data_IF_213911768549
#
_entry.id   IF_213911768549
#
_cell.length_a   1.000
_cell.length_b   1.000
_cell.length_c   1.000
_cell.angle_alpha   90.00
_cell.angle_beta   90.00
_cell.angle_gamma   90.00
#
_symmetry.space_group_name_H-M   'P 1'
#
loop_
_entity.id
_entity.type
_entity.pdbx_description
1 polymer ?
#
# COMPACT_ATOMS: atom_id res chain seq x y z
N UNK A 1 16.64 13.67 -22.60
CA UNK A 1 17.03 12.81 -21.82
C UNK A 1 17.03 13.27 -20.06
N UNK A 2 16.00 13.55 -19.57
CA UNK A 2 15.93 14.56 -18.56
C UNK A 2 14.95 13.60 -17.05
N UNK A 3 15.20 11.82 -17.37
CA UNK A 3 14.49 10.90 -16.32
C UNK A 3 14.88 9.91 -15.79
N UNK A 4 16.39 9.71 -16.15
CA UNK A 4 16.28 8.23 -15.63
C UNK A 4 17.16 8.72 -14.37
N UNK A 5 17.26 9.68 -13.43
CA UNK A 5 17.73 9.85 -12.27
C UNK A 5 16.77 10.40 -11.31
N UNK A 6 15.90 10.87 -11.59
CA UNK A 6 14.89 11.32 -10.54
C UNK A 6 13.87 10.36 -9.92
N UNK A 7 13.97 10.73 -8.27
CA UNK A 7 13.29 9.92 -7.58
C UNK A 7 12.53 10.38 -6.81
N UNK A 8 11.51 10.11 -6.64
CA UNK A 8 10.71 8.72 -6.39
C UNK A 8 10.08 8.35 -8.16
N UNK A 9 10.40 6.95 -7.93
CA UNK A 9 9.73 6.44 -9.68
C UNK A 9 8.26 6.31 -8.82
N UNK A 10 7.25 7.11 -10.35
CA UNK A 10 5.84 6.92 -10.02
C UNK A 10 5.08 5.66 -10.44
N UNK A 11 4.43 5.53 -9.49
CA UNK A 11 4.13 3.95 -10.09
C UNK A 11 2.41 3.76 -9.98
N UNK A 12 1.68 3.01 -10.66
CA UNK A 12 0.32 2.96 -10.08
C UNK A 12 -0.16 1.97 -9.60
N UNK A 13 -1.00 1.77 -8.63
CA UNK A 13 -1.56 0.32 -8.48
C UNK A 13 -2.48 -0.42 -9.20
N UNK A 14 -2.43 -1.55 -9.33
CA UNK A 14 -3.21 -2.73 -10.06
C UNK A 14 -4.47 -3.20 -9.45
N UNK A 15 -4.25 -3.20 -8.04
CA UNK A 15 -5.58 -3.50 -7.17
C UNK A 15 -6.42 -3.12 -6.85
N UNK A 16 -6.99 -1.40 -7.36
CA UNK A 16 -8.25 -1.09 -7.61
C UNK A 16 -9.12 -1.48 -8.85
N UNK A 17 -8.27 -2.38 -9.34
CA UNK A 17 -9.33 -3.26 -10.69
C UNK A 17 -9.68 -4.17 -9.99
N UNK A 18 -9.44 -4.89 -8.89
CA UNK A 18 -9.75 -6.48 -7.95
C UNK A 18 -10.23 -6.00 -6.57
N UNK A 19 -9.99 -5.49 -5.74
CA UNK A 19 -9.81 -4.81 -4.69
C UNK A 19 -11.76 -4.80 -4.52
N UNK A 20 -12.57 -5.11 -3.91
CA UNK A 20 -14.00 -4.94 -3.74
C UNK A 20 -14.97 -5.40 -5.37
N UNK A 21 -13.84 -5.82 -5.98
CA UNK A 21 -14.49 -6.57 -7.15
C UNK A 21 -15.52 -7.69 -7.17
N UNK A 22 -16.55 -8.27 -7.78
CA UNK A 22 -17.03 -9.35 -7.92
C UNK A 22 -18.93 -9.38 -8.13
N UNK A 23 -19.06 -10.80 -8.35
CA UNK A 23 -20.78 -10.79 -8.40
C UNK A 23 -21.42 -9.65 -7.84
N UNK A 24 -21.57 -9.54 -6.43
CA UNK A 24 -22.29 -8.59 -5.51
C UNK A 24 -21.87 -7.15 -5.93
N UNK A 25 -20.48 -6.61 -6.90
CA UNK A 25 -20.25 -5.44 -7.06
C UNK A 25 -20.12 -5.00 -8.38
N UNK A 26 -19.44 -4.36 -9.00
CA UNK A 26 -18.58 -4.20 -10.31
C UNK A 26 -17.61 -5.43 -10.50
N UNK A 27 -18.14 -5.78 -12.03
CA UNK A 27 -16.79 -6.78 -12.09
C UNK A 27 -15.55 -6.17 -11.88
N UNK A 28 -14.28 -6.82 -12.01
CA UNK A 28 -13.07 -7.03 -11.78
C UNK A 28 -12.62 -5.75 -13.66
N UNK A 29 -11.83 -5.13 -13.58
CA UNK A 29 -11.02 -4.78 -15.31
C UNK A 29 -9.94 -5.87 -14.84
N UNK A 30 -9.06 -5.75 -16.41
CA UNK A 30 -8.30 -6.73 -16.60
C UNK A 30 -7.27 -6.27 -16.54
N UNK A 31 -5.59 -6.48 -16.72
CA UNK A 31 -5.13 -6.50 -16.41
C UNK A 31 -4.43 -5.94 -17.63
N UNK A 32 -4.07 -5.66 -18.80
CA UNK A 32 -4.18 -5.26 -20.28
C UNK A 32 -4.50 -4.27 -19.66
N UNK A 33 -5.59 -4.07 -19.91
CA UNK A 33 -6.90 -2.81 -19.83
C UNK A 33 -6.02 -1.61 -18.70
N UNK A 34 -5.87 -2.24 -17.58
CA UNK A 34 -5.04 -1.34 -16.85
C UNK A 34 -3.89 -1.09 -16.94
N UNK A 35 -2.74 -1.93 -17.89
CA UNK A 35 -1.32 -1.88 -18.09
C UNK A 35 -2.11 -0.64 -18.90
N UNK A 36 -2.89 -0.11 -20.22
CA UNK A 36 -2.63 0.34 -21.14
C UNK A 36 -3.11 1.87 -20.62
N UNK A 37 -4.11 2.11 -19.62
CA UNK A 37 -4.55 2.90 -19.22
C UNK A 37 -3.40 3.88 -18.03
N UNK A 38 -2.44 2.81 -17.66
CA UNK A 38 -1.13 3.36 -16.98
C UNK A 38 -0.20 4.05 -18.24
N UNK A 39 0.14 3.30 -18.69
CA UNK A 39 1.12 3.17 -19.88
C UNK A 39 1.29 4.62 -20.89
N UNK A 40 -0.55 4.76 -20.77
CA UNK A 40 -1.15 5.88 -21.87
C UNK A 40 -0.80 7.32 -20.81
N UNK A 41 -1.07 7.15 -19.66
CA UNK A 41 -1.12 8.42 -19.32
C UNK A 41 0.27 9.16 -19.41
N UNK A 42 -0.33 10.64 -19.73
CA UNK A 42 1.09 11.52 -19.98
C UNK A 42 0.40 12.57 -19.09
N UNK A 43 1.67 13.38 -18.76
CA UNK A 43 1.54 14.74 -18.44
C UNK A 43 2.82 15.54 -18.32
N UNK A 44 2.73 16.54 -19.50
CA UNK A 44 3.97 16.81 -20.07
C UNK A 44 5.16 16.53 -20.49
N UNK A 45 4.97 15.24 -20.70
CA UNK A 45 5.89 14.37 -21.68
C UNK A 45 6.37 13.45 -20.23
N UNK A 46 5.71 13.53 -18.84
CA UNK A 46 6.14 12.86 -18.08
C UNK A 46 5.15 11.78 -18.22
N UNK A 47 5.35 10.37 -18.04
CA UNK A 47 4.34 9.51 -17.76
C UNK A 47 5.07 8.37 -16.50
N UNK A 48 3.62 7.22 -16.47
CA UNK A 48 4.27 6.30 -15.05
C UNK A 48 5.61 5.71 -15.23
N UNK A 49 6.43 5.45 -14.14
CA UNK A 49 7.27 4.96 -14.26
C UNK A 49 7.38 3.25 -14.15
N UNK A 50 6.40 2.90 -13.18
CA UNK A 50 5.73 1.71 -13.12
C UNK A 50 4.35 1.38 -12.65
N UNK A 51 4.74 0.16 -12.19
CA UNK A 51 2.91 -0.39 -11.23
C UNK A 51 3.41 -1.43 -9.99
N UNK A 52 2.43 -1.28 -9.08
CA UNK A 52 2.07 -2.07 -8.23
C UNK A 52 1.26 -2.82 -8.51
N UNK A 53 1.63 -4.22 -8.15
CA UNK A 53 0.73 -5.44 -8.12
C UNK A 53 -0.15 -6.24 -7.29
N UNK A 54 -1.10 -6.64 -7.22
CA UNK A 54 -1.48 -7.31 -6.22
C UNK A 54 -1.57 -9.38 -6.79
N UNK A 55 -0.92 -9.72 -6.07
CA UNK A 55 -0.08 -11.36 -6.66
C UNK A 55 -1.75 -12.03 -6.50
N UNK A 56 -2.67 -11.84 -7.12
CA UNK A 56 -4.18 -12.95 -7.25
C UNK A 56 -4.93 -12.78 -8.56
N UNK A 57 -5.28 -13.57 -8.71
CA UNK A 57 -6.61 -13.46 -10.16
C UNK A 57 -7.52 -12.80 -9.92
N UNK A 58 -7.91 -12.11 -11.01
CA UNK A 58 -7.21 -12.60 -12.54
C UNK A 58 -6.37 -12.02 -13.26
N UNK A 59 -5.63 -11.03 -12.46
CA UNK A 59 -4.37 -10.53 -12.44
C UNK A 59 -2.76 -11.14 -12.64
N UNK A 60 -2.75 -12.13 -11.67
CA UNK A 60 -1.69 -12.83 -11.66
C UNK A 60 -2.58 -13.78 -10.91
N UNK A 61 -1.84 -15.47 -11.53
CA UNK A 61 -2.03 -16.69 -10.87
C UNK A 61 -0.86 -16.92 -9.15
N UNK A 62 -2.01 -17.21 -8.34
CA UNK A 62 -0.97 -17.62 -6.72
C UNK A 62 -0.03 -18.55 -7.50
N UNK A 63 -0.21 -19.57 -7.72
CA UNK A 63 0.35 -21.23 -8.03
C UNK A 63 0.93 -20.64 -9.82
N UNK A 64 2.01 -19.66 -10.02
CA UNK A 64 2.14 -19.52 -10.89
C UNK A 64 3.11 -20.53 -11.47
N UNK A 65 3.32 -20.50 -12.81
CA UNK A 65 4.28 -21.21 -13.88
C UNK A 65 5.40 -20.19 -14.59
N UNK A 66 6.25 -20.49 -14.34
CA UNK A 66 7.59 -19.77 -15.41
C UNK A 66 6.89 -19.08 -16.43
N UNK A 67 6.43 -19.86 -17.16
CA UNK A 67 5.88 -19.21 -18.33
C UNK A 67 5.16 -17.81 -17.85
N UNK A 68 4.05 -17.80 -17.20
CA UNK A 68 3.03 -17.16 -16.60
C UNK A 68 4.03 -15.89 -15.78
N UNK A 69 4.72 -16.27 -15.45
CA UNK A 69 5.90 -15.33 -14.89
C UNK A 69 6.70 -14.42 -16.18
N UNK A 70 7.01 -14.99 -17.23
CA UNK A 70 7.48 -14.49 -18.45
C UNK A 70 6.53 -13.79 -18.83
N UNK A 71 5.42 -14.16 -19.29
CA UNK A 71 4.40 -13.37 -20.18
C UNK A 71 4.03 -12.06 -19.17
N UNK A 72 3.67 -12.05 -18.44
CA UNK A 72 3.98 -10.50 -17.36
C UNK A 72 4.50 -10.04 -17.46
N UNK A 73 5.90 -10.61 -17.18
CA UNK A 73 6.97 -9.36 -17.15
C UNK A 73 7.27 -8.71 -18.79
N UNK A 74 6.98 -9.58 -19.79
CA UNK A 74 6.93 -9.07 -21.28
C UNK A 74 6.30 -8.37 -21.02
N UNK A 75 4.50 -8.64 -20.95
CA UNK A 75 3.41 -7.27 -20.78
C UNK A 75 3.92 -5.84 -20.11
N UNK A 76 4.20 -5.79 -19.08
CA UNK A 76 4.86 -5.16 -18.58
C UNK A 76 6.00 -4.11 -19.15
N UNK A 77 7.06 -4.79 -19.56
CA UNK A 77 7.79 -4.28 -19.91
C UNK A 77 7.98 -3.61 -21.76
N UNK A 78 7.22 -4.00 -22.45
CA UNK A 78 6.40 -4.27 -23.76
C UNK A 78 5.80 -2.37 -23.54
N UNK A 79 5.28 -2.07 -22.23
CA UNK A 79 4.56 -0.74 -21.98
C UNK A 79 6.04 0.27 -21.43
N UNK A 80 6.65 -0.44 -21.49
CA UNK A 80 7.71 1.00 -20.87
C UNK A 80 7.80 0.86 -19.21
N UNK A 81 7.02 0.02 -18.73
CA UNK A 81 7.10 0.46 -17.04
C UNK A 81 7.48 -0.95 -16.64
N UNK A 82 7.85 -0.70 -15.35
CA UNK A 82 8.74 -2.03 -14.11
C UNK A 82 7.49 -2.42 -13.00
N UNK A 83 7.98 -2.92 -12.50
CA UNK A 83 6.80 -3.54 -11.27
C UNK A 83 7.63 -3.04 -9.54
N UNK A 84 6.78 -2.63 -9.04
CA UNK A 84 7.60 -2.30 -7.65
C UNK A 84 7.28 -3.61 -6.72
N UNK A 85 5.82 -2.70 -5.76
CA UNK A 85 5.82 -3.56 -4.65
C UNK A 85 4.24 -5.01 -5.38
N UNK A 86 4.49 -5.84 -4.07
CA UNK A 86 3.55 -7.05 -4.65
C UNK A 86 2.61 -7.08 -3.39
N UNK A 87 1.66 -7.08 -3.77
CA UNK A 87 0.20 -7.06 -2.52
C UNK A 87 0.31 -8.91 -2.30
N UNK A 88 1.04 -9.40 -0.95
CA UNK A 88 0.66 -11.17 -0.90
C UNK A 88 -0.99 -11.08 -0.67
N UNK A 89 -1.30 -12.44 -0.98
CA UNK A 89 -2.54 -12.89 -1.10
C UNK A 89 -3.07 -13.60 0.19
N UNK A 90 -2.75 -12.79 1.33
CA UNK A 90 -2.81 -13.78 2.65
C UNK A 90 -4.05 -13.26 3.59
N UNK A 91 -5.42 -13.10 2.99
CA UNK A 91 -6.76 -13.39 3.63
C UNK A 91 -7.70 -13.60 2.83
N UNK A 92 -8.87 -14.19 3.27
CA UNK A 92 -10.05 -14.80 2.70
C UNK A 92 -10.59 -13.58 1.82
N UNK A 93 -11.23 -13.70 0.46
CA UNK A 93 -11.02 -14.54 -0.20
C UNK A 93 -10.22 -14.75 -1.00
N UNK A 94 -8.81 -13.93 -1.09
CA UNK A 94 -7.71 -13.73 -1.77
C UNK A 94 -7.07 -14.81 -1.27
N UNK A 95 -6.71 -16.08 -1.33
CA UNK A 95 -5.45 -16.56 -1.08
C UNK A 95 -5.69 -17.62 0.08
N UNK A 96 -6.25 -16.65 1.28
CA UNK A 96 -6.46 -17.16 2.82
C UNK A 96 -5.68 -17.54 3.51
N UNK A 97 -5.44 -17.21 4.63
CA UNK A 97 -4.44 -17.59 5.77
C UNK A 97 -4.86 -16.30 7.20
N UNK A 98 -4.67 -16.35 7.91
CA UNK A 98 -4.49 -15.27 8.42
C UNK A 98 -3.22 -15.24 10.12
N UNK A 99 -2.73 -14.26 10.35
CA UNK A 99 -1.37 -13.82 11.36
C UNK A 99 -1.78 -14.34 12.46
N UNK A 100 -3.18 -14.24 12.86
CA UNK A 100 -3.62 -14.30 14.00
C UNK A 100 -4.64 -16.03 14.19
N UNK A 101 -4.92 -16.34 13.54
CA UNK A 101 -6.02 -17.26 12.91
C UNK A 101 -5.37 -18.75 13.92
N UNK A 102 -5.64 -20.00 13.38
CA UNK A 102 -5.44 -21.20 13.75
C UNK A 102 -4.24 -21.71 13.51
N UNK A 103 -3.43 -22.71 14.00
CA UNK A 103 -1.95 -23.21 13.13
C UNK A 103 -2.33 -23.12 11.59
N UNK A 104 -3.50 -23.54 11.45
CA UNK A 104 -3.31 -23.98 9.68
C UNK A 104 -3.15 -22.98 9.22
N UNK A 105 -3.96 -21.89 9.11
CA UNK A 105 -4.03 -20.65 8.84
C UNK A 105 -2.95 -19.63 8.84
N UNK A 106 -2.10 -19.70 9.81
CA UNK A 106 -0.70 -18.70 10.20
C UNK A 106 0.18 -19.70 8.98
N UNK A 107 0.33 -21.11 8.68
CA UNK A 107 0.69 -21.80 7.73
C UNK A 107 0.65 -20.99 6.72
N UNK A 108 -0.44 -20.98 6.07
CA UNK A 108 -1.10 -20.31 4.88
C UNK A 108 -0.98 -19.28 4.53
N UNK A 109 -0.92 -18.41 5.50
CA UNK A 109 -0.25 -17.26 5.42
C UNK A 109 1.24 -16.98 5.18
N UNK A 110 2.06 -17.88 5.81
CA UNK A 110 3.41 -17.81 5.61
C UNK A 110 4.29 -18.14 4.25
N UNK A 111 3.48 -19.78 3.63
CA UNK A 111 3.33 -20.11 2.49
C UNK A 111 2.58 -19.12 1.33
N UNK A 112 1.72 -18.27 1.48
CA UNK A 112 1.55 -17.43 0.41
C UNK A 112 2.33 -16.16 0.48
N UNK A 113 2.72 -15.74 1.33
CA UNK A 113 4.38 -14.73 1.46
C UNK A 113 5.14 -15.74 0.58
N UNK A 114 5.47 -16.80 0.74
CA UNK A 114 6.56 -17.36 0.09
C UNK A 114 6.26 -17.46 -1.22
N UNK A 115 5.48 -17.21 -1.37
CA UNK A 115 4.41 -17.66 -3.40
C UNK A 115 4.78 -16.65 -3.98
N UNK A 116 4.65 -14.87 -2.71
CA UNK A 116 4.72 -13.45 -3.29
C UNK A 116 6.34 -13.53 -3.51
N UNK A 117 6.87 -13.83 -2.37
CA UNK A 117 8.09 -13.57 -2.26
C UNK A 117 9.02 -14.06 -3.60
N UNK A 118 9.05 -15.86 -3.89
CA UNK A 118 9.03 -16.55 -4.84
C UNK A 118 8.92 -15.64 -6.08
N UNK A 119 8.00 -15.32 -6.43
CA UNK A 119 7.29 -14.20 -7.70
C UNK A 119 7.81 -12.68 -7.73
N UNK A 120 8.04 -12.14 -6.69
CA UNK A 120 9.29 -11.19 -6.68
C UNK A 120 10.76 -11.70 -7.04
N UNK A 121 11.25 -12.48 -6.94
CA UNK A 121 12.78 -12.92 -7.09
C UNK A 121 12.65 -12.89 -8.46
N UNK A 122 11.85 -13.67 -9.00
CA UNK A 122 11.56 -14.26 -10.64
C UNK A 122 11.40 -13.01 -11.35
N UNK A 123 10.84 -12.12 -10.83
CA UNK A 123 10.60 -10.81 -11.55
C UNK A 123 11.90 -9.81 -11.64
N UNK A 124 12.38 -9.61 -10.72
CA UNK A 124 13.57 -9.35 -10.32
C UNK A 124 14.69 -9.94 -11.54
N UNK A 125 14.86 -11.09 -11.72
CA UNK A 125 15.37 -12.07 -12.53
C UNK A 125 15.51 -12.01 -14.11
N UNK A 126 13.89 -11.70 -14.44
CA UNK A 126 13.77 -10.91 -15.60
C UNK A 126 14.00 -9.61 -15.85
N UNK A 127 14.50 -9.21 -15.05
CA UNK A 127 14.69 -7.15 -15.07
C UNK A 127 13.69 -6.71 -15.13
N UNK A 128 12.57 -7.43 -14.82
CA UNK A 128 11.41 -6.04 -14.76
C UNK A 128 11.16 -5.47 -12.87
N UNK A 129 11.72 -6.16 -12.25
CA UNK A 129 11.31 -5.89 -10.52
C UNK A 129 12.69 -4.99 -10.05
N UNK A 130 12.84 -3.37 -9.98
CA UNK A 130 14.29 -3.52 -9.42
C UNK A 130 14.44 -3.23 -7.81
N UNK A 131 12.97 -2.85 -7.38
CA UNK A 131 12.92 -2.07 -5.99
C UNK A 131 11.63 -2.60 -5.42
N UNK A 132 10.83 -2.53 -4.40
CA UNK A 132 9.49 -2.53 -4.26
C UNK A 132 9.81 -3.68 -2.58
N UNK A 133 8.84 -3.72 -2.00
CA UNK A 133 8.33 -4.92 -1.12
C UNK A 133 7.50 -5.83 -1.33
N UNK A 134 7.25 -7.12 -0.73
CA UNK A 134 6.19 -7.58 -0.18
C UNK A 134 5.36 -7.29 0.73
N UNK A 135 4.24 -6.59 0.14
CA UNK A 135 3.02 -6.23 1.40
C UNK A 135 2.24 -7.04 1.69
N UNK A 136 1.93 -6.98 3.20
CA UNK A 136 1.32 -8.28 4.15
C UNK A 136 0.19 -7.26 5.39
N UNK A 137 -0.84 -8.31 4.90
CA UNK A 137 -2.19 -7.74 6.03
C UNK A 137 -2.14 -8.57 6.75
N UNK A 138 -2.66 -8.58 8.38
CA UNK A 138 -2.47 -9.51 9.25
C UNK A 138 -3.60 -10.57 9.59
N UNK A 139 -4.54 -9.78 8.19
CA UNK A 139 -5.82 -10.88 8.03
C UNK A 139 -7.18 -11.09 9.18
N UNK A 140 -7.07 -10.08 9.81
CA UNK A 140 -7.87 -10.15 11.26
C UNK A 140 -8.04 -8.81 11.69
N UNK A 141 -9.55 -8.80 11.82
CA UNK A 141 -10.80 -7.78 12.40
C UNK A 141 -9.45 -6.93 13.53
N UNK A 142 -9.76 -5.95 13.41
CA UNK A 142 -10.10 -5.19 15.29
C UNK A 142 -10.54 -5.68 15.94
N UNK A 143 -11.89 -6.01 15.61
CA UNK A 143 -12.75 -6.45 16.91
C UNK A 143 -12.18 -7.84 17.26
N UNK A 144 -11.96 -9.39 16.56
CA UNK A 144 -11.31 -10.05 17.07
C UNK A 144 -10.00 -10.02 18.13
N UNK A 145 -8.76 -8.84 17.30
CA UNK A 145 -7.82 -8.23 17.77
C UNK A 145 -8.17 -7.71 19.67
N UNK A 146 -9.11 -7.18 19.88
CA UNK A 146 -9.57 -6.56 20.92
C UNK A 146 -9.77 -7.55 21.98
N UNK A 147 -10.64 -8.99 21.81
CA UNK A 147 -10.81 -9.62 22.32
C UNK A 147 -9.43 -10.02 23.70
N UNK A 148 -8.39 -10.29 22.93
CA UNK A 148 -6.92 -10.38 23.81
C UNK A 148 -5.68 -9.41 23.03
N UNK A 149 -5.54 -8.23 23.17
CA UNK A 149 -4.61 -7.49 22.60
C UNK A 149 -3.15 -7.61 22.56
N UNK A 150 -2.63 -8.10 23.72
CA UNK A 150 -1.91 -8.70 24.09
C UNK A 150 -1.08 -9.95 23.60
N UNK A 151 -1.83 -10.70 24.09
CA UNK A 151 -1.62 -12.45 23.25
C UNK A 151 -2.39 -11.90 21.88
N UNK A 152 -3.25 -11.80 21.26
CA UNK A 152 -3.30 -11.33 19.48
C UNK A 152 -1.80 -10.56 19.47
N UNK A 153 -1.45 -9.36 19.87
CA UNK A 153 -0.17 -9.01 19.11
C UNK A 153 1.63 -10.08 18.88
N UNK A 154 1.07 -10.76 20.69
CA UNK A 154 2.11 -12.04 20.31
C UNK A 154 2.05 -12.88 18.98
N UNK A 155 1.01 -13.58 18.96
CA UNK A 155 0.17 -14.39 17.68
C UNK A 155 1.05 -13.77 15.93
N UNK A 156 0.61 -12.37 15.79
CA UNK A 156 0.61 -11.63 14.60
C UNK A 156 2.11 -11.76 14.66
N UNK A 157 3.35 -11.20 15.67
CA UNK A 157 4.33 -10.70 15.79
C UNK A 157 5.15 -12.59 15.48
N UNK A 158 4.60 -13.61 16.05
CA UNK A 158 5.12 -14.93 15.76
C UNK A 158 5.05 -14.97 14.26
N UNK A 159 4.09 -15.14 13.72
CA UNK A 159 4.01 -15.42 12.18
C UNK A 159 4.39 -14.52 11.66
N UNK A 160 4.83 -13.42 11.77
CA UNK A 160 5.04 -12.08 10.69
C UNK A 160 7.02 -12.42 10.99
N UNK A 161 7.37 -13.23 12.07
CA UNK A 161 8.55 -13.49 11.96
C UNK A 161 9.17 -14.60 11.21
N UNK A 162 7.94 -15.68 11.37
CA UNK A 162 8.25 -16.83 10.16
C UNK A 162 8.06 -16.12 8.66
N UNK A 163 7.10 -15.66 8.35
CA UNK A 163 7.30 -14.99 7.05
C UNK A 163 8.22 -14.00 7.10
N UNK A 164 9.06 -13.30 7.86
CA UNK A 164 10.25 -12.79 7.46
C UNK A 164 11.29 -13.51 7.14
N UNK A 165 11.38 -14.88 8.24
CA UNK A 165 12.98 -15.78 7.84
C UNK A 165 12.47 -15.95 6.34
N UNK A 166 10.85 -16.27 5.54
CA UNK A 166 10.89 -16.59 4.15
C UNK A 166 11.13 -15.49 3.32
N UNK A 167 10.85 -14.57 3.48
CA UNK A 167 11.39 -12.96 3.11
C UNK A 167 12.81 -12.97 2.20
N UNK A 168 13.72 -13.40 3.54
CA UNK A 168 15.22 -12.80 3.67
C UNK A 168 15.62 -14.30 2.95
N UNK A 169 15.18 -15.65 3.02
CA UNK A 169 15.44 -16.49 2.25
C UNK A 169 15.40 -16.28 0.21
N UNK A 170 14.81 -15.24 0.04
CA UNK A 170 14.44 -14.63 -1.13
C UNK A 170 14.78 -13.19 -1.45
N UNK A 171 15.41 -12.53 -0.43
CA UNK A 171 16.42 -11.40 -1.08
C UNK A 171 15.01 -10.19 -0.69
N UNK A 172 13.89 -10.66 -0.21
CA UNK A 172 12.82 -9.51 -0.01
C UNK A 172 12.77 -8.86 1.47
N UNK A 173 12.12 -8.05 1.35
CA UNK A 173 11.13 -7.29 2.71
C UNK A 173 10.00 -7.08 3.07
N UNK A 174 9.04 -6.99 3.71
CA UNK A 174 7.52 -6.73 4.59
C UNK A 174 7.20 -5.72 4.56
N UNK A 175 6.32 -5.28 4.26
CA UNK A 175 6.00 -4.09 4.34
C UNK A 175 4.45 -4.23 5.02
N UNK A 176 4.09 -4.07 6.48
CA UNK A 176 2.81 -4.15 6.81
C UNK A 176 2.05 -2.91 6.60
N UNK A 177 1.04 -3.02 6.08
CA UNK A 177 0.22 -1.83 5.48
C UNK A 177 -0.93 -1.84 6.78
N UNK A 178 -0.49 -0.21 6.66
CA UNK A 178 -2.06 0.65 8.16
C UNK A 178 -2.79 0.78 7.55
N UNK A 179 -3.62 -0.39 7.36
CA UNK A 179 -4.88 -0.57 6.86
C UNK A 179 -5.63 -0.50 7.75
N UNK A 180 -6.92 0.53 8.15
CA UNK A 180 -7.51 0.25 9.42
C UNK A 180 -8.69 -0.85 9.86
N UNK A 181 -8.95 -2.05 9.16
CA UNK A 181 -10.02 -2.91 9.03
C UNK A 181 -8.77 -4.32 9.52
N UNK A 182 -7.29 -4.13 9.60
CA UNK A 182 -6.89 -5.38 10.08
C UNK A 182 -6.03 -5.28 11.80
N UNK A 183 -6.36 -6.09 12.51
CA UNK A 183 -6.00 -6.30 13.68
C UNK A 183 -4.96 -6.64 13.90
N UNK A 184 -4.10 -5.34 14.94
CA UNK A 184 -2.78 -5.38 15.36
C UNK A 184 -2.11 -4.10 14.32
N UNK A 185 -3.18 -3.67 13.16
CA UNK A 185 -2.04 -2.50 12.42
C UNK A 185 -3.78 -1.47 12.05
N UNK A 186 -4.34 -1.44 12.77
CA UNK A 186 -5.49 -0.66 12.86
C UNK A 186 -5.64 0.43 13.09
N UNK A 187 -4.27 0.91 14.01
CA UNK A 187 -3.77 2.40 14.24
C UNK A 187 -2.84 2.40 14.63
N UNK A 188 -1.61 3.49 14.38
CA UNK A 188 -0.59 4.06 14.52
C UNK A 188 -0.06 3.06 15.56
N UNK A 189 -0.63 3.56 16.80
CA UNK A 189 0.23 2.51 18.18
C UNK A 189 0.54 1.27 18.32
N UNK A 190 -1.10 0.39 17.80
CA UNK A 190 -0.97 -1.00 17.49
C UNK A 190 0.03 -1.49 16.32
N UNK A 191 0.30 -0.52 15.42
CA UNK A 191 1.57 -0.63 14.73
C UNK A 191 2.94 -0.98 14.70
N UNK A 192 3.14 0.24 15.72
CA UNK A 192 4.70 -0.13 15.97
C UNK A 192 4.59 -1.13 17.54
N UNK A 193 3.65 -1.59 18.44
CA UNK A 193 3.56 -2.54 19.17
C UNK A 193 3.69 -3.43 18.51
N UNK A 194 3.10 -3.90 17.24
CA UNK A 194 3.22 -5.21 16.84
C UNK A 194 4.35 -5.29 15.80
N UNK A 195 4.87 -3.96 15.30
CA UNK A 195 6.41 -4.65 14.34
C UNK A 195 7.83 -4.12 15.97
N UNK A 196 7.84 -3.95 16.82
CA UNK A 196 8.46 -4.10 18.02
C UNK A 196 8.22 -5.37 18.92
N UNK A 197 7.06 -6.19 18.53
CA UNK A 197 7.09 -7.42 18.95
C UNK A 197 7.49 -8.40 18.22
N UNK A 198 7.64 -8.11 16.83
CA UNK A 198 8.25 -8.70 15.54
C UNK A 198 9.90 -8.76 15.74
N UNK A 199 10.59 -7.20 16.27
CA UNK A 199 11.74 -7.43 16.42
C UNK A 199 12.54 -8.23 15.39
N UNK A 200 12.65 -7.38 14.07
CA UNK A 200 12.99 -8.20 12.78
C UNK A 200 13.00 -6.82 11.63
N UNK A 201 13.49 -5.72 12.37
CA UNK A 201 13.61 -4.06 11.63
C UNK A 201 14.36 -4.19 10.12
N UNK A 202 15.43 -5.06 10.16
CA UNK A 202 15.77 -5.32 8.81
C UNK A 202 15.03 -6.05 7.37
N UNK A 203 14.16 -6.47 8.15
CA UNK A 203 13.37 -7.92 7.03
C UNK A 203 11.65 -6.71 7.08
N UNK A 204 11.52 -6.69 7.91
CA UNK A 204 10.06 -6.12 8.25
C UNK A 204 9.59 -4.75 8.35
N UNK A 205 8.98 -3.57 8.04
CA UNK A 205 8.78 -2.24 8.07
C UNK A 205 7.47 -1.77 8.18
N UNK A 206 6.81 -0.47 8.25
CA UNK A 206 5.77 0.14 7.91
C UNK A 206 5.20 0.42 6.56
N UNK A 207 4.24 0.02 5.99
CA UNK A 207 3.83 0.55 4.77
C UNK A 207 2.96 1.89 4.83
N UNK A 208 2.90 3.04 4.61
CA UNK A 208 2.49 4.10 4.79
C UNK A 208 1.63 4.09 3.73
N UNK A 209 0.13 4.34 3.88
CA UNK A 209 -0.93 4.42 3.07
C UNK A 209 -1.75 6.20 4.00
N UNK A 210 -1.88 7.15 2.61
CA UNK A 210 -2.08 8.68 3.19
C UNK A 210 -4.04 8.43 3.61
N UNK A 211 -4.76 7.45 2.91
CA UNK A 211 -6.01 7.50 2.88
C UNK A 211 -6.04 6.91 4.59
N UNK A 212 -5.30 5.47 4.84
CA UNK A 212 -5.83 5.07 6.16
C UNK A 212 -5.27 5.66 7.61
N UNK A 213 -3.90 6.23 7.16
CA UNK A 213 -3.23 7.16 8.21
C UNK A 213 -3.91 8.56 8.73
N UNK A 214 -4.70 8.94 7.62
CA UNK A 214 -5.43 10.23 8.36
C UNK A 214 -6.74 9.97 9.54
N UNK A 215 -6.90 8.09 9.09
CA UNK A 215 -7.90 7.99 10.05
C UNK A 215 -7.42 7.80 11.15
N UNK A 216 -6.08 7.22 11.21
CA UNK A 216 -5.58 6.80 12.30
C UNK A 216 -5.34 8.21 13.40
N UNK A 217 -5.13 9.24 12.46
CA UNK A 217 -5.13 10.53 13.66
C UNK A 217 -6.64 10.78 13.91
N UNK A 218 -7.54 10.20 13.48
CA UNK A 218 -9.43 10.38 14.10
C UNK A 218 -9.23 9.12 14.70
N UNK A 219 -8.62 8.60 15.10
CA UNK A 219 -8.67 7.53 16.04
C UNK A 219 -10.23 6.04 15.60
N UNK A 220 -10.07 6.24 14.30
CA UNK A 220 -11.35 5.48 14.11
C UNK A 220 -11.66 3.98 14.37
N UNK A 221 -10.63 3.21 14.98
CA UNK A 221 -10.91 1.99 15.15
C UNK A 221 -9.80 1.83 16.79
N UNK A 222 -9.63 3.12 16.81
CA UNK A 222 -8.42 3.26 17.92
C UNK A 222 -8.72 4.17 18.75
N UNK A 223 -9.99 4.57 19.40
CA UNK A 223 -9.92 5.97 20.05
C UNK A 223 -9.18 6.41 20.95
N UNK A 224 -8.32 5.56 22.00
CA UNK A 224 -7.59 5.88 22.62
C UNK A 224 -6.24 6.51 21.75
N UNK A 225 -5.83 6.18 20.74
CA UNK A 225 -4.90 6.62 19.60
C UNK A 225 -5.14 8.01 18.90
N UNK A 226 -5.96 8.32 19.02
CA UNK A 226 -6.60 9.72 18.72
C UNK A 226 -5.91 10.75 19.17
N UNK A 227 -5.37 11.41 17.57
CA UNK A 227 -4.55 12.56 17.99
C UNK A 227 -5.55 14.10 17.39
N UNK A 228 -6.76 14.08 16.87
CA UNK A 228 -7.72 14.84 16.48
C UNK A 228 -8.91 14.79 17.37
N UNK A 229 -9.33 15.86 17.83
CA UNK A 229 -10.46 16.48 18.45
C UNK A 229 -11.70 15.12 17.92
N UNK A 230 -12.44 14.83 19.04
CA UNK A 230 -14.16 13.87 18.30
C UNK A 230 -14.94 14.68 17.54
N UNK A 231 -14.86 15.76 17.79
CA UNK A 231 -15.63 16.67 17.14
C UNK A 231 -14.08 17.78 16.03
N UNK A 232 -13.62 17.12 15.17
CA UNK A 232 -12.82 18.38 14.57
C UNK A 232 -13.29 18.92 13.55
N UNK A 233 -13.23 20.29 13.48
CA UNK A 233 -13.12 21.08 12.17
C UNK A 233 -12.43 21.02 11.18
N UNK A 234 -12.71 20.62 10.05
CA UNK A 234 -11.54 20.14 8.86
C UNK A 234 -11.40 21.81 8.59
N UNK A 235 -11.86 22.54 8.85
CA UNK A 235 -11.29 24.13 8.38
C UNK A 235 -10.13 24.49 8.67
N UNK A 236 -9.44 24.27 10.19
CA UNK A 236 -8.56 23.79 11.25
C UNK A 236 -7.02 23.11 10.47
N UNK A 237 -6.84 23.58 9.42
CA UNK A 237 -5.73 23.03 8.64
C UNK A 237 -4.27 23.04 9.80
N UNK A 238 -4.36 23.80 10.48
CA UNK A 238 -2.64 23.91 11.45
C UNK A 238 -3.12 22.38 12.61
N UNK A 239 -4.18 22.13 12.81
CA UNK A 239 -4.50 21.05 13.88
C UNK A 239 -4.88 19.60 13.11
N UNK A 240 -4.64 19.80 12.02
CA UNK A 240 -4.37 18.51 11.34
C UNK A 240 -3.13 18.06 10.58
N UNK A 241 -2.48 19.51 10.14
CA UNK A 241 -0.44 19.30 10.29
C UNK A 241 -0.03 18.87 11.32
N UNK A 242 -0.38 19.53 12.53
CA UNK A 242 0.04 19.19 13.94
C UNK A 242 -0.13 17.34 14.10
N UNK A 243 -1.37 16.90 14.05
CA UNK A 243 -1.70 15.56 14.36
C UNK A 243 -0.99 15.11 13.05
N UNK A 244 -0.92 14.67 11.60
CA UNK A 244 -0.47 14.11 10.53
C UNK A 244 1.36 14.03 11.31
N UNK A 245 1.84 15.43 11.09
CA UNK A 245 3.23 15.54 11.96
C UNK A 245 3.76 14.31 13.15
N UNK A 246 2.73 14.67 13.95
CA UNK A 246 2.74 13.76 15.32
C UNK A 246 2.89 12.23 15.10
N UNK A 247 2.13 11.65 14.51
CA UNK A 247 1.48 10.36 13.86
C UNK A 247 2.95 10.35 12.79
N UNK A 248 3.23 10.74 11.93
CA UNK A 248 4.47 10.33 10.98
C UNK A 248 5.97 10.16 11.54
N UNK A 249 6.22 11.42 12.58
CA UNK A 249 7.19 11.42 13.54
C UNK A 249 7.31 9.99 13.85
N UNK A 250 6.57 9.38 14.40
CA UNK A 250 6.20 8.05 15.15
C UNK A 250 6.64 6.58 14.55
N UNK A 251 5.97 7.14 13.01
CA UNK A 251 5.65 5.90 12.30
C UNK A 251 6.88 5.76 10.88
N UNK A 252 7.86 7.06 10.83
CA UNK A 252 9.02 7.09 9.97
C UNK A 252 9.85 6.36 10.11
N UNK A 253 10.43 5.76 11.10
CA UNK A 253 11.56 5.13 11.89
C UNK A 253 11.28 3.66 10.73
N UNK A 254 10.10 3.23 11.18
CA UNK A 254 9.03 2.19 10.73
C UNK A 254 9.13 1.51 8.74
N UNK A 255 8.67 3.19 8.35
CA UNK A 255 8.28 3.53 7.01
C UNK A 255 9.39 2.52 6.27
N UNK A 256 9.08 1.88 5.21
CA UNK A 256 9.94 1.48 3.96
C UNK A 256 9.16 1.36 2.48
N UNK A 257 7.92 1.75 2.54
CA UNK A 257 7.15 1.90 1.53
C UNK A 257 5.77 3.17 1.53
N UNK A 258 5.25 3.34 0.41
CA UNK A 258 4.58 4.66 0.85
C UNK A 258 3.13 4.68 -0.46
N UNK A 259 2.42 5.07 0.06
CA UNK A 259 1.64 4.97 -0.63
C UNK A 259 0.86 6.47 -0.84
N UNK A 260 1.14 7.40 -1.98
CA UNK A 260 -0.32 8.70 -2.10
C UNK A 260 -1.50 8.67 -2.15
N UNK A 261 -2.22 9.03 -1.32
CA UNK A 261 -3.89 8.53 -1.65
C UNK A 261 -4.47 10.12 -1.29
N UNK A 262 -5.59 10.23 -1.52
CA UNK A 262 -6.59 11.00 -0.81
C UNK A 262 -7.91 10.69 -0.47
N UNK A 263 -8.13 11.20 0.91
CA UNK A 263 -9.56 10.69 1.76
C UNK A 263 -9.92 11.82 2.33
N UNK A 264 -11.45 11.46 2.18
CA UNK A 264 -12.61 12.46 2.61
C UNK A 264 -12.77 12.47 3.99
N UNK A 265 -12.45 11.67 5.57
CA UNK A 265 -12.19 11.66 6.56
C UNK A 265 -13.09 10.19 6.72
N UNK A 266 -13.50 9.39 5.65
CA UNK A 266 -15.06 8.90 5.84
C UNK A 266 -14.03 7.15 5.49
N UNK A 267 -15.02 5.96 5.39
CA UNK A 267 -14.61 4.49 5.17
C UNK A 267 -15.09 4.22 4.17
N UNK A 268 -14.27 3.47 3.40
CA UNK A 268 -15.70 1.96 2.40
C UNK A 268 -15.18 0.84 2.75
N UNK A 269 -16.05 -0.08 2.18
CA UNK A 269 -16.09 -1.36 1.97
C UNK A 269 -17.05 -1.50 0.69
N UNK A 270 -16.76 -2.58 -0.01
CA UNK A 270 -17.26 -3.11 -1.20
C UNK A 270 -16.98 -4.27 -1.79
N UNK A 271 -18.01 -5.36 -2.45
CA UNK A 271 -18.10 -6.60 -2.20
C UNK A 271 -17.32 -7.66 -1.39
N UNK A 272 -16.52 -7.95 -1.22
CA UNK A 272 -15.44 -8.74 -0.35
C UNK A 272 -15.36 -8.01 0.32
N UNK A 273 -14.71 -6.77 0.24
CA UNK A 273 -13.72 -6.06 1.34
C UNK A 273 -14.35 -5.35 2.36
N UNK A 274 -13.66 -5.52 3.71
CA UNK A 274 -14.55 -5.16 5.03
C UNK A 274 -13.91 -3.26 4.69
N UNK A 275 -14.52 -2.43 5.57
CA UNK A 275 -14.52 -1.08 5.31
C UNK A 275 -12.94 -0.46 5.80
N UNK A 276 -12.38 -0.38 4.68
CA UNK A 276 -11.29 0.30 5.05
C UNK A 276 -10.98 2.11 4.36
N UNK A 277 -9.81 2.90 4.84
CA UNK A 277 -10.05 4.29 4.47
C UNK A 277 -10.74 4.41 3.05
N UNK A 278 -11.25 5.12 3.02
CA UNK A 278 -12.25 5.67 1.59
C UNK A 278 -10.61 6.11 0.86
N UNK A 279 -10.55 5.85 -0.52
CA UNK A 279 -10.15 6.35 -1.34
C UNK A 279 -10.80 7.21 -2.11
N UNK A 280 -10.14 8.32 -2.51
CA UNK A 280 -10.61 9.55 -3.07
C UNK A 280 -9.88 9.75 -4.21
N UNK A 281 -10.99 10.48 -5.29
CA UNK A 281 -10.25 10.88 -6.67
C UNK A 281 -9.40 12.13 -6.16
N UNK A 282 -8.15 12.21 -6.83
CA UNK A 282 -7.04 13.60 -6.61
C UNK A 282 -7.97 15.22 -6.50
N UNK A 283 -8.62 15.00 -7.46
CA UNK A 283 -9.87 16.37 -7.18
C UNK A 283 -10.73 16.40 -7.16
N UNK A 284 -11.30 15.54 -5.62
CA UNK A 284 -12.82 14.99 -4.69
C UNK A 284 -12.37 16.62 -4.55
N UNK A 285 -13.55 17.43 -4.05
CA UNK A 285 -13.87 18.38 -3.39
C UNK A 285 -14.00 18.43 -1.95
N UNK A 286 -14.53 17.23 -1.71
CA UNK A 286 -14.54 17.09 -0.05
C UNK A 286 -13.03 16.14 0.23
N UNK A 287 -11.89 15.88 -0.41
CA UNK A 287 -10.64 15.62 0.25
C UNK A 287 -10.15 16.67 1.10
N UNK A 288 -9.60 15.63 2.26
CA UNK A 288 -8.84 16.19 3.41
C UNK A 288 -7.35 16.38 3.41
N UNK A 289 -7.06 16.03 2.56
CA UNK A 289 -5.73 15.94 2.37
C UNK A 289 -5.15 17.05 1.16
N UNK A 290 -4.17 17.66 1.66
CA UNK A 290 -3.47 18.25 0.71
C UNK A 290 -1.88 17.95 0.39
N UNK A 291 -2.27 16.83 -1.24
CA UNK A 291 -1.59 15.69 -0.92
C UNK A 291 -0.12 15.84 -1.12
N UNK A 292 0.31 16.67 -2.28
CA UNK A 292 2.11 17.29 -2.25
C UNK A 292 2.37 17.87 -1.31
N UNK A 293 1.54 18.50 -0.26
CA UNK A 293 1.85 19.05 1.28
C UNK A 293 2.43 18.01 2.31
N UNK A 294 1.37 17.07 2.20
CA UNK A 294 1.16 15.88 3.55
C UNK A 294 1.86 14.65 3.01
N UNK A 295 2.37 14.29 1.73
CA UNK A 295 3.10 13.62 1.27
C UNK A 295 4.44 14.07 1.80
N UNK A 296 4.72 14.94 1.91
CA UNK A 296 6.02 15.64 2.32
C UNK A 296 6.57 15.10 3.81
N UNK A 297 5.23 15.05 4.69
CA UNK A 297 5.87 14.81 6.10
C UNK A 297 6.29 13.03 5.85
N UNK A 298 5.86 12.01 4.75
CA UNK A 298 6.84 10.99 5.12
C UNK A 298 8.10 11.23 4.28
N UNK A 299 8.08 11.94 3.37
CA UNK A 299 8.87 11.76 2.24
C UNK A 299 10.45 12.37 3.19
N UNK A 300 10.23 13.25 3.90
CA UNK A 300 11.23 15.00 4.61
C UNK A 300 10.92 14.46 5.81
N UNK A 301 12.04 15.13 6.83
CA UNK A 301 12.14 14.97 7.95
C UNK A 301 12.16 16.57 8.26
N UNK A 302 11.95 17.01 9.44
CA UNK A 302 11.40 18.36 9.94
C UNK A 302 13.02 19.21 9.92
N UNK A 303 13.90 18.74 9.33
CA UNK A 303 15.11 19.74 9.25
C UNK A 303 15.15 19.51 7.20
N UNK A 304 14.13 18.95 6.38
CA UNK A 304 14.08 19.10 5.05
C UNK A 304 14.46 18.09 4.11
N UNK A 305 15.74 17.47 5.26
CA UNK A 305 16.27 16.48 4.58
C UNK A 305 15.16 15.08 4.61
N UNK A 306 15.99 13.65 3.50
CA UNK A 306 15.16 12.59 3.23
C UNK A 306 15.20 11.80 4.77
N UNK A 307 14.06 11.71 4.65
CA UNK A 307 13.73 10.44 5.60
C UNK A 307 14.00 9.34 5.18
N UNK A 308 14.24 8.71 4.23
CA UNK A 308 14.48 7.70 3.46
C UNK A 308 14.56 7.80 1.96
N UNK A 309 15.54 7.39 1.37
CA UNK A 309 15.54 7.60 -0.25
C UNK A 309 14.63 6.43 -0.98
N UNK A 310 12.68 6.47 -0.66
CA UNK A 310 12.28 6.00 -1.48
C UNK A 310 12.42 5.97 -3.14
N UNK A 311 12.54 4.41 -3.69
CA UNK A 311 12.89 4.56 -5.00
C UNK A 311 11.45 4.58 -5.64
N UNK A 312 10.50 4.45 -5.12
CA UNK A 312 9.11 4.29 -6.04
C UNK A 312 8.07 5.23 -4.78
N UNK A 313 6.83 5.74 -5.32
CA UNK A 313 5.77 5.69 -4.43
C UNK A 313 4.71 5.45 -5.38
N UNK A 314 3.46 4.94 -4.66
CA UNK A 314 2.86 4.38 -5.70
C UNK A 314 1.35 5.51 -5.35
N UNK A 315 0.36 5.68 -6.62
CA UNK A 315 -0.76 6.13 -5.67
C UNK A 315 -2.34 4.52 -5.58
N UNK A 316 -2.56 4.76 -4.76
CA UNK A 316 -3.51 3.98 -4.10
C UNK A 316 -5.19 4.64 -4.62
N UNK A 317 -5.87 4.17 -5.30
CA UNK A 317 -6.96 4.52 -5.52
C UNK A 317 -8.13 2.88 -5.60
N UNK A 318 -7.99 2.49 -4.18
CA UNK A 318 -8.77 0.96 -4.11
C UNK A 318 -10.28 1.52 -3.73
N UNK A 319 -10.83 0.61 -4.51
CA UNK A 319 -12.43 0.58 -4.62
C UNK A 319 -12.45 1.46 -5.19
N UNK A 320 -11.74 2.15 -6.29
CA UNK A 320 -12.47 3.41 -7.34
C UNK A 320 -13.42 2.93 -8.96
N UNK A 321 -15.11 3.86 -8.31
CA UNK A 321 -15.97 3.13 -9.27
C UNK A 321 -15.42 2.92 -10.85
N UNK A 322 -15.60 1.40 -11.65
CA UNK A 322 -15.22 1.44 -12.49
C UNK A 322 -15.38 2.55 -14.10
N UNK A 323 -16.60 2.94 -13.70
CA UNK A 323 -16.99 4.34 -14.68
C UNK A 323 -15.90 5.20 -14.15
N UNK A 324 -14.95 5.74 -13.09
CA UNK A 324 -14.05 6.52 -13.24
C UNK A 324 -12.62 6.08 -13.74
N UNK A 325 -12.50 4.89 -13.31
CA UNK A 325 -11.46 3.83 -13.48
C UNK A 325 -11.13 3.60 -15.03
N UNK A 326 -12.34 3.58 -15.83
CA UNK A 326 -11.98 3.43 -17.37
C UNK A 326 -11.90 5.08 -17.93
N UNK A 327 -11.37 6.29 -17.44
CA UNK A 327 -10.99 7.48 -17.65
C UNK A 327 -9.93 7.26 -18.16
N UNK A 328 -8.98 8.13 -19.10
CA UNK A 328 -8.18 8.01 -19.00
C UNK A 328 -7.46 9.35 -18.13
N UNK A 329 -8.50 10.54 -18.31
CA UNK A 329 -8.31 11.78 -17.37
C UNK A 329 -8.23 11.21 -15.95
N UNK A 330 -8.67 10.35 -15.21
CA UNK A 330 -8.34 9.85 -13.78
C UNK A 330 -6.68 9.67 -13.57
N UNK A 331 -5.99 8.82 -15.09
CA UNK A 331 -4.76 8.28 -14.53
C UNK A 331 -4.09 10.15 -14.93
N UNK A 332 -4.73 10.51 -15.66
CA UNK A 332 -3.31 11.92 -15.85
C UNK A 332 -3.55 12.64 -14.48
N UNK A 333 -4.59 12.59 -13.96
CA UNK A 333 -4.85 14.03 -12.71
C UNK A 333 -4.25 13.55 -11.62
N UNK A 334 -3.94 11.98 -11.17
CA UNK A 334 -3.23 11.24 -10.88
C UNK A 334 -1.47 11.61 -10.71
N UNK A 335 -1.59 11.22 -11.87
CA UNK A 335 -0.16 11.13 -12.84
C UNK A 335 0.95 12.63 -12.04
N UNK A 336 -0.30 13.37 -12.52
CA UNK A 336 0.32 15.04 -12.20
C UNK A 336 0.31 15.23 -10.82
N UNK A 337 -0.22 14.73 -10.18
CA UNK A 337 -0.20 14.67 -8.68
C UNK A 337 0.89 14.45 -7.83
N UNK A 338 1.40 12.88 -8.45
CA UNK A 338 2.56 11.99 -8.59
C UNK A 338 3.55 13.55 -8.62
N UNK A 339 3.86 13.24 -9.64
CA UNK A 339 4.82 14.66 -10.27
C UNK A 339 4.95 15.77 -9.36
N UNK A 340 3.64 16.34 -8.88
CA UNK A 340 3.89 17.63 -8.04
C UNK A 340 4.51 17.14 -6.66
N UNK A 341 4.08 15.43 -6.26
CA UNK A 341 5.09 15.17 -4.93
C UNK A 341 6.39 15.06 -5.25
N UNK A 342 6.56 14.26 -5.91
CA UNK A 342 8.74 14.08 -6.98
C UNK A 342 8.82 15.37 -6.85
N UNK A 343 8.82 16.50 -7.55
CA UNK A 343 9.27 17.96 -7.95
C UNK A 343 9.30 18.33 -6.35
N UNK A 344 8.60 18.64 -5.59
CA UNK A 344 8.90 19.25 -4.76
C UNK A 344 9.80 18.06 -3.25
N UNK A 345 9.54 17.38 -3.06
CA UNK A 345 9.40 16.19 -2.56
C UNK A 345 10.75 15.31 -2.63
N UNK A 346 11.05 14.87 -4.27
CA UNK A 346 11.85 13.79 -4.66
C UNK A 346 13.38 14.00 -4.06
N UNK A 347 14.25 13.22 -5.00
CA UNK A 347 15.89 13.06 -4.76
C UNK A 347 16.60 12.59 -6.28
N UNK A 348 17.68 13.33 -6.79
CA UNK A 348 18.52 12.67 -7.59
C UNK A 348 19.33 11.73 -7.05
N UNK A 349 19.68 10.99 -7.87
CA UNK A 349 20.70 9.56 -7.67
C UNK A 349 22.03 9.91 -8.35
#
# INVERSE_FOLDING_TARGET
>A
MAGANNFPKLHNAMWPALVGKGSDSEPPIDFDTMLDLTARAEVKGVKFDGIDIFHAAPHTNIDFTDDEVKRLAEKVQARGLSIGSIVAPVWPPVGGGSAMGSASDRKKFVENVRKSCRLGKKLRDLGVRHYGVIRIDSATSPGEFAKDPKGNTKKVAQTFREACSVAADYGERLAAEGEICWGGMHSWKAMIDTLEAVDRPQTIGFQADMAHTLLYTMGYNAPSARLLPAKYNWKNQAQLDKALTQMTDMLRPWTIDFHVAQNDGTVKGMGYHDKTGRHCMVTDPNGKLDVPRHAGMWLRGKDGGLTKAFRHICWDGCMFPNTVMMQQKTWNDILGTLIKVRDKHGWQA
#
